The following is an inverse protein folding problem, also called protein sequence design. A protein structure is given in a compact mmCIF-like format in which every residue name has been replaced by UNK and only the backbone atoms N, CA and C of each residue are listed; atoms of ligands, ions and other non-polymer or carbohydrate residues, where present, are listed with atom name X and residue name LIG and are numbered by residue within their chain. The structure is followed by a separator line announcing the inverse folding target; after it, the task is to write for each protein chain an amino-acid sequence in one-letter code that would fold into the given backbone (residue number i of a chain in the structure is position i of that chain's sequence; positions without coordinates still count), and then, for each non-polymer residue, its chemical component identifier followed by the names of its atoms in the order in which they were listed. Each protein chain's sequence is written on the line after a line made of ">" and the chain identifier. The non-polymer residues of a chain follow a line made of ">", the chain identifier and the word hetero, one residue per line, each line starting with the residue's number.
data_IF_888674201089
#
_entry.id   IF_888674201089
#
_cell.length_a   1.000
_cell.length_b   1.000
_cell.length_c   1.000
_cell.angle_alpha   90.00
_cell.angle_beta   90.00
_cell.angle_gamma   90.00
#
_symmetry.space_group_name_H-M   'P 1'
#
loop_
_entity.id
_entity.type
_entity.pdbx_description
1 polymer ?
#
# COMPACT_ATOMS: atom_id res chain seq x y z
N UNK A 1 34.88 5.76 16.04
CA UNK A 1 34.51 6.76 16.67
C UNK A 1 33.64 7.72 16.42
N UNK A 2 33.63 7.68 15.51
CA UNK A 2 32.29 9.03 14.80
C UNK A 2 31.19 9.24 14.74
N UNK A 3 30.55 7.48 14.60
CA UNK A 3 28.99 7.12 14.87
C UNK A 3 28.39 7.41 15.76
N UNK A 4 29.37 7.11 17.15
CA UNK A 4 28.65 7.39 18.41
C UNK A 4 28.72 9.01 18.82
N UNK A 5 29.79 9.71 17.85
CA UNK A 5 29.12 11.10 18.12
C UNK A 5 27.70 11.66 17.29
N UNK A 6 27.50 10.80 16.37
CA UNK A 6 26.53 11.29 15.66
C UNK A 6 25.34 11.25 16.22
N UNK A 7 25.39 9.41 16.68
CA UNK A 7 23.87 9.29 16.93
C UNK A 7 23.67 9.95 18.67
N UNK A 8 24.71 10.97 19.55
CA UNK A 8 24.52 11.28 20.31
C UNK A 8 24.24 13.11 19.90
N UNK A 9 24.68 13.66 19.03
CA UNK A 9 24.39 14.63 18.43
C UNK A 9 23.18 14.63 17.71
N UNK A 10 22.48 13.86 17.38
CA UNK A 10 20.84 13.32 17.08
C UNK A 10 20.44 13.02 17.80
N UNK A 11 20.44 12.38 19.23
CA UNK A 11 19.65 12.45 20.57
C UNK A 11 19.90 13.97 21.55
N UNK A 12 20.93 14.56 21.09
CA UNK A 12 20.67 16.32 21.28
C UNK A 12 20.00 16.87 21.01
N UNK A 13 20.11 17.19 19.29
CA UNK A 13 19.09 17.71 18.52
C UNK A 13 17.38 17.41 18.35
N UNK A 14 17.53 15.95 19.19
CA UNK A 14 16.20 15.56 18.98
C UNK A 14 16.03 14.97 20.61
N UNK A 15 15.36 16.16 21.74
CA UNK A 15 14.79 15.55 22.81
C UNK A 15 13.65 15.16 22.63
N UNK A 16 13.44 13.68 22.44
CA UNK A 16 12.46 12.52 22.29
C UNK A 16 12.33 11.89 23.59
N UNK A 17 11.73 12.78 24.82
CA UNK A 17 11.14 11.36 25.80
C UNK A 17 9.72 10.84 25.55
N UNK A 18 9.92 9.57 25.18
CA UNK A 18 9.22 8.96 25.05
C UNK A 18 8.14 8.65 24.15
N UNK A 19 8.22 8.51 22.81
CA UNK A 19 6.99 7.95 21.80
C UNK A 19 7.63 6.26 21.40
N UNK A 20 7.06 5.24 22.17
CA UNK A 20 7.48 3.68 21.86
C UNK A 20 6.29 3.67 20.53
N UNK A 21 5.47 4.68 19.78
CA UNK A 21 4.83 4.65 18.61
C UNK A 21 5.35 4.77 17.63
N UNK A 22 6.37 5.94 17.58
CA UNK A 22 7.25 6.15 16.32
C UNK A 22 7.72 5.15 16.21
N UNK A 23 8.06 3.84 16.99
CA UNK A 23 8.76 2.88 16.53
C UNK A 23 8.17 2.22 15.11
N UNK A 24 7.02 2.14 15.16
CA UNK A 24 5.47 1.20 13.94
C UNK A 24 6.33 2.40 12.37
N UNK A 25 6.14 3.62 12.55
CA UNK A 25 6.71 4.65 11.84
C UNK A 25 8.34 4.25 11.09
N UNK A 26 9.07 4.34 12.42
CA UNK A 26 10.62 4.22 12.06
C UNK A 26 11.09 3.08 10.98
N UNK A 27 10.25 2.01 11.46
CA UNK A 27 10.09 0.35 11.16
C UNK A 27 9.83 0.33 9.61
N UNK A 28 8.43 0.98 9.43
CA UNK A 28 8.33 1.64 7.75
C UNK A 28 9.32 2.31 7.33
N UNK A 29 9.51 3.33 7.73
CA UNK A 29 10.83 4.16 7.52
C UNK A 29 11.99 3.29 7.17
N UNK A 30 12.77 2.62 8.10
CA UNK A 30 13.69 1.72 7.74
C UNK A 30 13.39 0.19 6.80
N UNK A 31 12.03 0.00 6.71
CA UNK A 31 12.40 -1.16 5.37
C UNK A 31 11.75 -0.56 4.18
N UNK A 32 11.66 0.49 4.10
CA UNK A 32 11.50 1.56 3.24
C UNK A 32 12.58 2.11 2.73
N UNK A 33 13.71 2.50 3.90
CA UNK A 33 14.76 3.03 3.30
C UNK A 33 15.99 1.42 3.06
N UNK A 34 15.47 0.60 3.58
CA UNK A 34 16.22 -1.13 3.25
C UNK A 34 15.66 -1.55 1.56
N UNK A 35 14.20 -0.76 1.18
CA UNK A 35 13.67 -1.33 -0.03
C UNK A 35 14.52 0.09 -1.15
N UNK A 36 14.99 1.04 -0.72
CA UNK A 36 15.70 1.64 -0.97
C UNK A 36 17.43 0.99 -1.60
N UNK A 37 17.78 0.25 -0.49
CA UNK A 37 19.29 0.05 -0.19
C UNK A 37 19.05 -0.97 -1.22
N UNK A 38 18.32 -1.67 -1.01
CA UNK A 38 17.86 -2.89 -1.99
C UNK A 38 18.06 -2.50 -3.43
N UNK A 39 17.36 -1.25 -3.67
CA UNK A 39 17.20 -0.87 -5.09
C UNK A 39 18.57 -0.34 -5.91
N UNK A 40 19.03 0.59 -4.82
CA UNK A 40 20.14 1.07 -5.16
C UNK A 40 22.03 0.15 -5.20
N UNK A 41 21.74 -1.14 -4.26
CA UNK A 41 22.37 -2.23 -4.67
C UNK A 41 21.91 -2.65 -6.13
N UNK A 42 20.77 -2.66 -6.22
CA UNK A 42 20.23 -3.23 -7.55
C UNK A 42 20.98 -2.49 -8.92
N UNK A 43 20.59 -0.92 -8.71
CA UNK A 43 21.18 -0.15 -9.82
C UNK A 43 22.88 0.10 -9.62
N UNK A 44 23.45 -0.30 -8.31
CA UNK A 44 25.03 -0.53 -8.33
C UNK A 44 25.15 -1.70 -9.82
N UNK A 45 24.80 -2.81 -9.08
CA UNK A 45 25.08 -4.01 -9.66
C UNK A 45 24.53 -3.84 -11.39
N UNK A 46 23.48 -3.36 -11.69
CA UNK A 46 23.08 -3.38 -13.32
C UNK A 46 24.23 -2.23 -13.64
N UNK A 47 24.55 -1.15 -13.17
CA UNK A 47 25.47 0.15 -13.46
C UNK A 47 26.80 -0.57 -13.58
N UNK A 48 27.47 -1.17 -12.58
CA UNK A 48 28.51 -1.75 -12.61
C UNK A 48 28.59 -2.80 -13.94
N UNK A 49 27.95 -3.62 -13.97
CA UNK A 49 27.88 -4.46 -14.73
C UNK A 49 27.84 -3.93 -16.51
N UNK A 50 27.32 -2.86 -16.70
CA UNK A 50 26.82 -2.45 -17.76
C UNK A 50 28.23 -1.59 -18.48
N UNK A 51 28.85 -0.44 -17.23
CA UNK A 51 30.42 -0.11 -16.93
C UNK A 51 31.45 -0.91 -17.70
N UNK A 52 31.20 -2.34 -16.82
CA UNK A 52 32.24 -3.05 -16.75
C UNK A 52 32.31 -3.76 -18.74
N UNK A 53 31.09 -4.21 -18.88
CA UNK A 53 30.60 -4.03 -20.45
C UNK A 53 30.84 -3.18 -21.46
N UNK A 54 31.12 -1.87 -20.98
CA UNK A 54 31.25 -0.34 -21.90
C UNK A 54 32.65 -0.58 -21.82
N UNK A 55 33.77 -0.58 -20.47
CA UNK A 55 35.00 -0.78 -20.38
C UNK A 55 36.02 -2.32 -21.40
N UNK A 56 35.14 -2.83 -21.34
CA UNK A 56 35.24 -4.62 -22.06
C UNK A 56 35.42 -3.88 -23.71
N UNK A 57 34.38 -3.56 -23.82
CA UNK A 57 34.52 -3.25 -25.49
C UNK A 57 35.42 -1.88 -25.74
N UNK A 58 35.29 -1.28 -24.94
CA UNK A 58 36.29 0.30 -24.57
C UNK A 58 37.87 -0.50 -25.06
N UNK A 59 38.04 -1.44 -24.41
CA UNK A 59 39.45 -2.20 -24.46
C UNK A 59 39.47 -2.76 -25.99
N UNK A 60 38.23 -3.53 -26.19
CA UNK A 60 38.88 -4.53 -27.23
C UNK A 60 38.84 -3.59 -28.72
N UNK A 61 38.44 -2.16 -28.41
CA UNK A 61 38.38 -1.16 -29.53
C UNK A 61 39.76 -0.82 -29.32
N UNK A 62 40.16 -0.21 -28.40
CA UNK A 62 41.61 -0.12 -28.52
C UNK A 62 42.49 -0.97 -29.19
N UNK A 63 42.57 -1.91 -28.92
CA UNK A 63 43.21 -2.98 -29.60
C UNK A 63 43.22 -2.94 -30.88
N UNK A 64 41.53 -3.27 -31.56
CA UNK A 64 41.43 -3.05 -32.63
C UNK A 64 41.97 -1.93 -33.24
N UNK A 65 41.88 -0.26 -33.13
CA UNK A 65 42.42 0.52 -33.38
C UNK A 65 44.28 0.40 -33.47
N UNK A 66 44.73 -0.52 -32.42
CA UNK A 66 46.14 -0.43 -32.81
C UNK A 66 46.43 -0.89 -34.27
N UNK A 67 45.58 -1.92 -34.70
CA UNK A 67 46.14 -3.06 -35.75
C UNK A 67 45.15 -2.55 -36.92
N UNK A 68 43.97 -1.93 -36.75
CA UNK A 68 43.14 -1.82 -38.65
C UNK A 68 43.22 -0.04 -38.48
N UNK A 69 44.35 0.28 -38.07
CA UNK A 69 44.35 1.97 -39.01
C UNK A 69 43.45 2.45 -40.30
N UNK A 70 42.61 1.75 -41.15
CA UNK A 70 42.35 2.47 -42.53
C UNK A 70 41.04 2.01 -42.52
N UNK A 71 40.46 1.57 -41.92
CA UNK A 71 38.39 1.74 -42.17
C UNK A 71 37.90 2.69 -41.34
N UNK A 72 37.96 3.91 -42.57
CA UNK A 72 36.89 4.68 -41.45
C UNK A 72 35.64 4.72 -41.65
N UNK A 73 34.60 3.48 -41.74
CA UNK A 73 33.59 3.02 -41.91
C UNK A 73 32.97 2.01 -40.59
N UNK A 74 34.30 1.49 -40.30
CA UNK A 74 34.23 0.69 -38.34
C UNK A 74 34.16 1.71 -37.42
N UNK A 75 35.16 2.72 -37.89
CA UNK A 75 35.12 3.91 -36.50
C UNK A 75 33.65 4.40 -36.42
N UNK A 76 32.94 4.92 -37.58
CA UNK A 76 31.39 5.76 -37.41
C UNK A 76 30.81 4.69 -36.92
N UNK A 77 30.93 3.52 -37.17
CA UNK A 77 29.63 1.92 -36.36
C UNK A 77 29.49 1.89 -35.40
N UNK A 78 30.89 2.23 -34.80
CA UNK A 78 31.43 2.01 -33.41
C UNK A 78 30.97 2.95 -32.68
N UNK A 79 31.36 4.38 -32.87
CA UNK A 79 30.96 5.44 -31.94
C UNK A 79 29.63 5.58 -32.30
N UNK A 80 28.78 5.64 -33.09
CA UNK A 80 27.17 4.84 -32.86
C UNK A 80 27.23 4.26 -31.65
N UNK A 81 27.62 2.87 -31.43
CA UNK A 81 27.15 1.76 -30.91
C UNK A 81 27.66 2.53 -29.22
N UNK A 82 28.93 3.56 -28.88
CA UNK A 82 28.74 3.54 -27.73
C UNK A 82 28.37 5.14 -27.54
N UNK A 83 28.21 5.96 -28.21
CA UNK A 83 27.09 6.80 -27.78
C UNK A 83 25.68 6.04 -27.38
N UNK A 84 25.31 5.04 -28.17
CA UNK A 84 23.63 4.69 -28.02
C UNK A 84 23.84 4.06 -26.30
N UNK A 85 24.83 3.46 -26.22
CA UNK A 85 24.91 2.85 -24.88
C UNK A 85 25.10 4.17 -23.48
N UNK A 86 26.10 5.20 -23.90
CA UNK A 86 26.03 6.30 -23.33
C UNK A 86 24.54 6.75 -22.98
N UNK A 87 24.21 7.30 -24.03
CA UNK A 87 22.58 7.98 -24.29
C UNK A 87 21.34 6.87 -23.39
N UNK A 88 21.82 5.61 -23.54
CA UNK A 88 20.97 4.29 -22.51
C UNK A 88 20.80 4.44 -21.03
N UNK A 89 22.57 4.40 -20.52
CA UNK A 89 23.18 4.11 -18.85
C UNK A 89 22.39 5.66 -18.85
N UNK A 90 22.42 6.71 -19.04
CA UNK A 90 21.65 8.53 -18.93
C UNK A 90 20.08 8.41 -18.68
N UNK A 91 19.19 7.99 -19.64
CA UNK A 91 17.95 7.52 -19.27
C UNK A 91 17.59 6.43 -18.51
N UNK A 92 18.09 5.34 -18.24
CA UNK A 92 17.76 4.63 -16.54
C UNK A 92 18.18 5.26 -15.49
N UNK A 93 19.46 6.01 -15.51
CA UNK A 93 19.33 6.84 -14.50
C UNK A 93 18.24 7.77 -14.12
N UNK A 94 18.03 8.52 -15.04
CA UNK A 94 16.46 9.29 -14.99
C UNK A 94 15.45 8.64 -14.77
N UNK A 95 15.17 7.63 -15.14
CA UNK A 95 14.28 6.72 -14.86
C UNK A 95 14.19 6.27 -13.45
N UNK A 96 15.21 5.55 -13.04
CA UNK A 96 15.37 4.94 -11.98
C UNK A 96 15.39 5.63 -10.90
N UNK A 97 15.77 7.68 -11.13
CA UNK A 97 15.91 8.40 -9.81
C UNK A 97 14.26 9.08 -9.90
N UNK A 98 13.34 8.96 -10.90
CA UNK A 98 12.32 9.62 -10.98
C UNK A 98 11.74 8.29 -10.19
N UNK A 99 12.04 6.94 -10.70
CA UNK A 99 11.16 5.78 -9.81
C UNK A 99 10.90 5.85 -8.31
N UNK A 100 12.34 6.03 -8.23
CA UNK A 100 12.90 6.39 -6.77
C UNK A 100 11.62 7.76 -6.25
N UNK A 101 11.82 8.49 -6.55
CA UNK A 101 11.50 10.01 -6.31
C UNK A 101 10.08 9.70 -5.96
N UNK A 102 9.05 8.85 -6.93
CA UNK A 102 7.85 8.66 -6.91
C UNK A 102 7.95 7.82 -5.62
N UNK A 103 8.53 6.71 -5.33
CA UNK A 103 8.61 5.76 -4.05
C UNK A 103 8.66 6.63 -2.65
N UNK A 104 9.52 7.55 -2.76
CA UNK A 104 9.85 8.27 -1.20
C UNK A 104 8.91 9.80 -1.57
N UNK A 105 7.87 9.56 -2.17
CA UNK A 105 6.82 10.50 -2.76
C UNK A 105 6.00 10.05 -1.84
N UNK A 106 5.09 8.47 -2.20
CA UNK A 106 3.86 8.12 -1.84
C UNK A 106 4.26 7.88 -0.27
N UNK A 107 5.48 7.38 0.14
CA UNK A 107 6.01 7.58 1.19
C UNK A 107 6.17 8.66 2.19
N UNK A 108 6.41 9.84 1.32
CA UNK A 108 6.58 11.17 1.90
C UNK A 108 4.78 11.90 1.88
N UNK A 109 3.88 11.09 1.36
CA UNK A 109 2.71 10.95 1.78
C UNK A 109 2.41 10.62 2.75
N UNK A 110 2.69 10.16 3.80
CA UNK A 110 2.91 10.52 5.42
C UNK A 110 3.04 12.02 5.37
N UNK A 111 2.02 12.57 6.20
CA UNK A 111 2.03 13.70 6.88
C UNK A 111 2.98 14.33 7.72
N UNK A 112 4.37 14.29 7.20
CA UNK A 112 5.12 15.06 8.01
C UNK A 112 4.81 16.03 9.03
N UNK A 113 4.83 15.93 10.34
CA UNK A 113 3.96 16.26 11.15
C UNK A 113 2.71 16.60 11.06
N UNK A 114 1.51 16.56 11.64
CA UNK A 114 0.42 17.01 12.40
C UNK A 114 0.71 18.07 13.72
N UNK A 115 2.26 17.88 14.28
CA UNK A 115 2.82 18.58 14.96
C UNK A 115 3.29 19.77 14.31
N UNK A 116 3.63 20.47 13.54
CA UNK A 116 3.51 21.94 12.96
C UNK A 116 2.23 22.74 12.06
N UNK A 117 0.81 21.97 11.92
CA UNK A 117 0.05 22.49 11.62
C UNK A 117 -0.87 22.71 13.15
N UNK A 118 0.00 22.30 14.26
CA UNK A 118 -0.25 23.13 15.76
C UNK A 118 0.35 23.99 15.93
N UNK A 119 1.17 24.46 15.47
CA UNK A 119 2.55 25.29 16.05
C UNK A 119 2.70 26.65 15.65
N UNK A 120 2.68 26.65 13.55
CA UNK A 120 3.29 27.56 13.36
C UNK A 120 1.88 28.01 11.80
N UNK A 121 0.83 28.73 12.21
CA UNK A 121 0.65 29.25 11.10
C UNK A 121 1.16 29.78 9.56
N UNK A 122 2.11 30.33 10.06
CA UNK A 122 3.46 31.21 9.41
C UNK A 122 4.17 30.57 8.48
N UNK A 123 4.30 29.65 8.28
CA UNK A 123 5.35 28.55 7.72
C UNK A 123 5.00 28.01 5.82
N UNK A 124 3.13 29.04 6.08
CA UNK A 124 2.60 27.96 4.78
C UNK A 124 2.52 28.34 3.18
N UNK A 125 3.55 28.96 3.19
CA UNK A 125 3.56 29.12 1.40
C UNK A 125 4.28 28.38 0.90
N UNK A 126 5.96 27.85 0.82
CA UNK A 126 6.54 26.62 0.75
C UNK A 126 6.08 25.22 0.99
N UNK A 127 5.32 24.94 1.70
CA UNK A 127 4.85 23.84 2.29
C UNK A 127 3.61 23.59 1.09
N UNK A 128 3.06 24.56 0.35
CA UNK A 128 1.92 24.13 -0.17
C UNK A 128 1.90 24.58 -1.37
N UNK A 129 3.13 25.20 -1.76
CA UNK A 129 4.16 25.44 -3.16
C UNK A 129 4.58 23.56 -3.38
N UNK A 130 4.84 23.80 -2.65
CA UNK A 130 5.70 22.05 -2.72
C UNK A 130 4.86 21.12 -2.86
N UNK A 131 3.54 20.45 -1.84
CA UNK A 131 2.98 19.82 -2.60
C UNK A 131 1.71 19.97 -3.89
N UNK A 132 2.10 21.35 -4.05
CA UNK A 132 1.05 21.60 -5.60
C UNK A 132 2.38 21.08 -6.84
N UNK A 133 3.79 21.54 -6.46
CA UNK A 133 4.54 20.83 -7.86
C UNK A 133 4.53 19.36 -7.81
N UNK A 134 4.12 18.70 -6.48
CA UNK A 134 4.39 17.57 -6.18
C UNK A 134 3.44 16.90 -7.12
N UNK A 135 1.88 17.38 -6.53
CA UNK A 135 0.80 17.49 -7.55
C UNK A 135 1.17 17.03 -8.73
N UNK A 136 1.38 17.89 -9.35
CA UNK A 136 1.62 17.86 -11.16
C UNK A 136 2.65 16.86 -11.27
N UNK A 137 3.56 16.89 -10.56
CA UNK A 137 4.64 15.96 -11.37
C UNK A 137 4.23 14.28 -10.84
N UNK A 138 3.36 14.42 -9.82
CA UNK A 138 2.39 12.71 -9.84
C UNK A 138 1.88 12.71 -11.46
N UNK A 139 1.06 13.75 -11.45
CA UNK A 139 -0.24 13.15 -12.21
C UNK A 139 0.74 13.71 -13.45
N UNK A 140 1.82 14.09 -13.68
CA UNK A 140 2.77 13.64 -14.86
C UNK A 140 3.40 12.74 -15.56
N UNK A 141 3.87 11.97 -14.15
CA UNK A 141 4.53 10.19 -13.95
C UNK A 141 3.23 9.68 -14.51
N UNK A 142 1.83 9.53 -13.93
CA UNK A 142 0.98 9.09 -14.22
C UNK A 142 0.31 9.09 -16.08
N UNK A 143 0.54 10.07 -16.53
CA UNK A 143 0.07 10.49 -17.66
C UNK A 143 1.17 9.33 -18.44
N UNK A 144 2.51 9.52 -17.76
CA UNK A 144 3.79 8.98 -18.85
C UNK A 144 3.53 7.33 -18.79
N UNK A 145 3.35 6.82 -17.62
CA UNK A 145 2.90 5.46 -17.55
C UNK A 145 1.43 4.92 -18.36
N UNK A 146 0.46 5.93 -18.53
CA UNK A 146 -0.59 5.46 -19.09
C UNK A 146 -0.23 5.61 -20.67
N UNK A 147 0.71 6.54 -21.21
CA UNK A 147 0.97 6.59 -22.78
C UNK A 147 2.14 5.23 -23.07
N UNK A 148 3.08 5.10 -21.76
CA UNK A 148 3.86 3.82 -21.99
C UNK A 148 3.13 2.81 -22.34
N UNK A 149 2.16 2.68 -21.16
CA UNK A 149 1.71 1.13 -21.59
C UNK A 149 0.32 1.24 -22.51
N UNK A 150 0.04 1.94 -23.17
CA UNK A 150 -1.07 2.07 -24.41
C UNK A 150 -0.18 1.83 -25.43
N UNK A 151 0.89 2.85 -25.53
CA UNK A 151 1.48 2.40 -27.21
C UNK A 151 1.44 1.04 -27.39
N UNK A 152 0.89 0.17 -27.97
CA UNK A 152 0.93 -1.02 -28.38
C UNK A 152 0.58 -1.17 -29.64
N UNK A 153 1.96 -1.07 -30.33
CA UNK A 153 1.77 -1.45 -31.46
C UNK A 153 0.99 -3.10 -32.10
N UNK A 154 -0.12 -3.02 -32.44
CA UNK A 154 -1.16 -4.22 -32.93
C UNK A 154 -0.31 -4.50 -33.88
N UNK A 155 0.13 -5.57 -34.09
CA UNK A 155 0.68 -6.43 -35.16
C UNK A 155 -0.20 -7.23 -35.86
N UNK A 156 -0.04 -7.25 -37.34
CA UNK A 156 -1.21 -8.03 -38.04
C UNK A 156 -0.74 -9.83 -37.43
N UNK A 157 0.21 -10.17 -37.28
CA UNK A 157 0.94 -11.56 -37.00
C UNK A 157 0.01 -12.23 -35.80
N UNK A 158 -0.57 -11.24 -34.80
CA UNK A 158 -0.81 -11.85 -33.64
C UNK A 158 -2.25 -12.09 -33.45
N UNK A 159 -2.59 -13.29 -32.98
CA UNK A 159 -4.36 -13.53 -32.53
C UNK A 159 -5.05 -12.54 -31.95
N UNK A 160 -6.08 -11.56 -32.33
CA UNK A 160 -6.50 -10.55 -32.21
C UNK A 160 -7.37 -10.67 -30.74
N UNK A 161 -7.71 -12.28 -30.22
CA UNK A 161 -7.60 -11.98 -28.81
C UNK A 161 -6.94 -11.74 -27.40
N UNK A 162 -5.56 -11.91 -28.11
CA UNK A 162 -4.75 -11.59 -27.70
C UNK A 162 -4.33 -10.59 -27.28
N UNK A 163 -4.35 -9.61 -28.33
CA UNK A 163 -3.85 -8.52 -28.51
C UNK A 163 -5.16 -7.70 -27.31
N UNK A 164 -6.23 -8.11 -27.58
CA UNK A 164 -7.50 -7.85 -27.00
C UNK A 164 -7.67 -7.91 -25.61
N UNK A 165 -6.79 -9.06 -25.04
CA UNK A 165 -6.77 -9.54 -23.35
C UNK A 165 -5.92 -8.43 -23.10
N UNK A 166 -4.52 -8.36 -23.82
CA UNK A 166 -3.34 -7.82 -23.07
C UNK A 166 -3.92 -6.15 -23.07
N UNK A 167 -4.75 -5.95 -23.92
CA UNK A 167 -5.36 -3.99 -24.51
C UNK A 167 -6.02 -4.33 -23.22
N UNK A 168 -7.25 -4.81 -22.47
CA UNK A 168 -8.04 -4.89 -21.57
C UNK A 168 -7.29 -4.84 -20.46
N UNK A 169 -6.27 -5.74 -20.04
CA UNK A 169 -5.70 -5.60 -18.71
C UNK A 169 -4.53 -4.70 -18.79
N UNK A 170 -4.14 -3.78 -19.67
CA UNK A 170 -3.21 -2.63 -19.30
C UNK A 170 -4.02 -1.29 -19.07
N UNK A 171 -5.59 -1.06 -19.82
CA UNK A 171 -6.29 -0.19 -19.77
C UNK A 171 -6.93 -0.25 -18.63
N UNK A 172 -7.37 -1.75 -17.78
CA UNK A 172 -7.94 -1.66 -16.50
C UNK A 172 -6.96 -1.35 -15.40
N UNK A 173 -5.56 -1.94 -15.64
CA UNK A 173 -4.34 -1.43 -14.78
C UNK A 173 -4.24 -0.01 -14.64
N UNK A 174 -4.04 0.46 -16.02
CA UNK A 174 -4.25 1.97 -15.95
C UNK A 174 -5.19 3.16 -15.72
N UNK A 175 -6.27 2.60 -15.72
CA UNK A 175 -7.39 3.04 -15.18
C UNK A 175 -7.69 3.25 -13.39
N UNK A 176 -6.77 1.66 -12.78
CA UNK A 176 -7.46 1.33 -11.03
C UNK A 176 -5.88 2.81 -10.55
N UNK A 177 -4.93 2.55 -11.62
CA UNK A 177 -3.55 3.80 -10.88
C UNK A 177 -4.26 5.53 -10.97
N UNK A 178 -4.89 5.66 -12.29
CA UNK A 178 -5.47 6.41 -12.87
C UNK A 178 -6.19 7.30 -11.46
N UNK A 179 -7.17 6.43 -11.15
CA UNK A 179 -8.18 6.66 -10.16
C UNK A 179 -7.59 6.65 -8.51
N UNK A 180 -6.91 5.79 -8.44
CA UNK A 180 -6.08 6.01 -7.15
C UNK A 180 -5.54 6.91 -6.45
N UNK A 181 -4.85 7.29 -7.66
CA UNK A 181 -3.92 8.88 -7.33
C UNK A 181 -4.79 9.84 -7.31
N UNK A 182 -5.95 9.87 -8.33
CA UNK A 182 -6.86 10.91 -8.72
C UNK A 182 -7.67 11.26 -7.14
N UNK A 183 -7.74 10.08 -6.79
CA UNK A 183 -9.11 10.24 -5.06
C UNK A 183 -7.51 10.38 -4.11
N UNK A 184 -6.70 9.81 -4.18
CA UNK A 184 -5.40 10.24 -3.26
C UNK A 184 -5.57 11.97 -3.15
N UNK A 185 -5.02 12.61 -3.96
CA UNK A 185 -4.86 13.65 -4.22
C UNK A 185 -6.52 14.71 -3.82
N UNK A 186 -7.67 13.73 -4.16
CA UNK A 186 -8.44 14.41 -3.45
C UNK A 186 -9.30 14.16 -1.82
N UNK A 187 -8.40 13.18 -1.60
CA UNK A 187 -9.21 12.87 -0.19
C UNK A 187 -7.47 13.24 0.78
N UNK A 188 -6.38 13.80 0.19
CA UNK A 188 -5.14 13.70 0.82
C UNK A 188 -5.69 14.30 2.48
N UNK A 189 -6.17 15.37 2.38
CA UNK A 189 -6.79 16.90 3.68
C UNK A 189 -7.59 15.50 4.61
N UNK A 190 -8.47 14.76 3.86
CA UNK A 190 -9.58 13.77 5.11
C UNK A 190 -8.62 12.86 5.57
N UNK A 191 -7.57 12.23 4.79
CA UNK A 191 -7.24 11.30 5.33
C UNK A 191 -6.15 11.56 6.39
N UNK A 192 -5.87 12.84 6.55
CA UNK A 192 -4.82 13.18 7.27
C UNK A 192 -5.66 13.69 8.67
N UNK A 193 -6.74 14.11 8.20
CA UNK A 193 -7.80 14.69 9.03
C UNK A 193 -8.25 12.73 10.10
N UNK A 194 -8.35 12.22 9.31
CA UNK A 194 -8.58 10.52 9.94
C UNK A 194 -7.53 10.14 11.01
N UNK A 195 -6.47 10.52 10.09
CA UNK A 195 -5.13 10.01 11.18
C UNK A 195 -4.71 10.53 12.36
N UNK A 196 -5.02 12.37 12.12
CA UNK A 196 -5.25 12.71 13.45
C UNK A 196 -6.24 12.59 14.69
N UNK A 197 -7.65 12.20 13.58
CA UNK A 197 -8.52 11.48 14.78
C UNK A 197 -8.70 10.20 15.35
N UNK A 198 -7.63 9.47 14.55
CA UNK A 198 -7.22 7.89 15.34
C UNK A 198 -6.60 7.84 15.80
N UNK A 199 -5.05 9.16 16.64
CA UNK A 199 -3.99 9.69 17.02
C UNK A 199 -5.11 9.90 18.54
N UNK A 200 -6.19 11.10 18.60
CA UNK A 200 -6.65 11.52 19.16
C UNK A 200 -7.40 10.49 20.14
N UNK A 201 -8.19 8.84 19.63
CA UNK A 201 -8.92 8.20 19.87
C UNK A 201 -8.06 7.41 20.53
N UNK A 202 -7.02 7.15 20.07
CA UNK A 202 -5.91 6.27 20.80
C UNK A 202 -5.15 7.12 21.91
N UNK A 203 -5.14 8.03 22.41
CA UNK A 203 -4.31 8.80 23.01
C UNK A 203 -5.20 9.01 24.53
N UNK A 204 -7.38 9.03 24.06
CA UNK A 204 -8.17 8.44 25.01
C UNK A 204 -8.51 7.12 25.44
N UNK A 205 -7.88 6.15 24.42
CA UNK A 205 -7.45 5.14 25.02
C UNK A 205 -6.57 4.49 25.86
N UNK A 206 -5.61 5.20 26.32
CA UNK A 206 -4.62 5.37 27.01
C UNK A 206 -4.76 5.76 28.47
N UNK A 207 -5.79 6.33 28.40
CA UNK A 207 -6.04 7.05 29.76
C UNK A 207 -7.35 6.24 30.52
N UNK A 208 -8.27 5.88 29.56
CA UNK A 208 -9.39 4.90 30.50
C UNK A 208 -9.15 3.52 30.46
N UNK A 209 -8.22 2.91 29.76
CA UNK A 209 -8.66 1.62 29.06
C UNK A 209 -7.03 0.72 29.44
N UNK A 210 -6.92 -0.23 30.10
CA UNK A 210 -5.70 -1.25 30.09
C UNK A 210 -5.50 -1.58 28.59
N UNK A 211 -4.10 -0.94 28.36
CA UNK A 211 -3.45 -1.01 26.80
C UNK A 211 -3.35 -2.58 26.23
N UNK A 212 -3.30 -2.82 25.43
CA UNK A 212 -3.25 -3.45 24.42
C UNK A 212 -2.28 -3.60 23.42
N UNK A 213 -0.91 -4.17 23.29
CA UNK A 213 -0.07 -4.01 22.73
C UNK A 213 -0.53 -3.96 20.81
N UNK A 214 0.15 -3.44 19.84
CA UNK A 214 -0.47 -3.26 18.49
C UNK A 214 0.42 -4.48 17.99
N UNK A 215 1.39 -5.56 19.27
CA UNK A 215 2.11 -6.67 18.00
C UNK A 215 1.82 -7.36 17.02
N UNK A 216 0.85 -7.81 16.87
CA UNK A 216 -0.25 -8.35 15.58
C UNK A 216 -0.52 -7.75 15.28
N UNK A 217 -0.59 -6.33 15.03
CA UNK A 217 -0.90 -5.41 13.57
C UNK A 217 0.74 -5.26 12.50
N UNK A 218 1.61 -4.98 13.64
CA UNK A 218 3.33 -4.83 13.19
C UNK A 218 3.11 -6.33 12.58
N UNK A 219 3.05 -7.25 13.17
CA UNK A 219 3.58 -8.43 12.67
C UNK A 219 2.70 -8.54 10.84
N UNK A 220 1.62 -8.11 11.03
CA UNK A 220 0.96 -7.83 9.43
C UNK A 220 1.03 -6.96 8.99
N UNK A 221 1.49 -5.98 9.22
CA UNK A 221 2.29 -4.92 8.41
C UNK A 221 3.29 -5.46 8.02
N UNK A 222 4.88 -6.21 9.07
CA UNK A 222 5.80 -6.40 8.40
C UNK A 222 5.65 -7.55 7.02
N UNK A 223 4.86 -8.82 7.60
CA UNK A 223 4.43 -9.71 6.72
C UNK A 223 4.18 -9.39 5.61
N UNK A 224 3.29 -8.66 5.38
CA UNK A 224 2.68 -7.92 4.05
C UNK A 224 3.72 -6.80 3.25
N UNK A 225 4.78 -6.07 3.73
CA UNK A 225 5.48 -5.32 3.18
C UNK A 225 6.68 -6.41 2.70
N UNK A 226 7.35 -7.19 3.23
CA UNK A 226 7.86 -8.45 2.75
C UNK A 226 7.22 -9.46 2.24
N UNK A 227 5.87 -9.81 2.15
CA UNK A 227 4.93 -10.41 0.88
C UNK A 227 5.67 -9.59 -0.50
N UNK A 228 5.44 -8.28 -0.29
CA UNK A 228 5.52 -7.61 -1.81
C UNK A 228 6.62 -7.33 -2.21
N UNK A 229 7.90 -7.59 -1.59
CA UNK A 229 9.19 -7.54 -1.97
C UNK A 229 9.75 -8.63 -2.32
N UNK A 230 9.12 -9.74 -1.38
CA UNK A 230 9.78 -11.18 -2.08
C UNK A 230 8.66 -10.88 -3.93
N UNK A 231 7.71 -10.68 -3.77
CA UNK A 231 6.86 -10.42 -5.31
C UNK A 231 7.88 -9.68 -6.18
N UNK A 232 7.96 -8.57 -5.84
CA UNK A 232 8.76 -7.88 -6.67
C UNK A 232 10.06 -8.51 -7.12
N UNK A 233 11.10 -8.85 -6.05
CA UNK A 233 12.23 -10.10 -6.83
C UNK A 233 11.91 -10.61 -7.59
N UNK A 234 10.82 -11.38 -7.05
CA UNK A 234 10.54 -13.02 -8.50
C UNK A 234 9.97 -12.58 -9.54
N UNK A 235 9.01 -11.30 -9.58
CA UNK A 235 9.04 -10.63 -10.86
C UNK A 235 9.87 -10.22 -11.94
N UNK A 236 10.91 -9.22 -10.67
CA UNK A 236 11.93 -8.84 -11.94
C UNK A 236 12.54 -9.74 -12.22
N UNK A 237 13.33 -10.84 -11.40
CA UNK A 237 14.20 -12.44 -11.73
C UNK A 237 13.11 -12.80 -12.99
N UNK A 238 11.90 -13.31 -13.17
CA UNK A 238 11.65 -13.69 -14.36
C UNK A 238 11.26 -12.97 -15.55
N UNK A 239 10.93 -11.73 -15.43
CA UNK A 239 10.71 -10.80 -16.55
C UNK A 239 11.82 -10.66 -17.17
N UNK A 240 13.31 -10.27 -16.36
CA UNK A 240 14.68 -9.85 -17.10
C UNK A 240 15.05 -11.60 -17.34
N UNK A 241 14.86 -12.86 -16.96
CA UNK A 241 15.03 -13.87 -17.01
C UNK A 241 14.38 -14.45 -18.75
N UNK A 242 13.01 -13.28 -19.35
CA UNK A 242 12.86 -13.54 -20.64
C UNK A 242 13.30 -12.87 -21.69
N UNK A 243 14.04 -11.29 -21.42
CA UNK A 243 14.29 -10.74 -22.44
C UNK A 243 16.07 -11.01 -22.99
N UNK A 244 15.33 -11.40 -24.24
CA UNK A 244 16.50 -11.80 -25.22
C UNK A 244 16.96 -10.47 -25.81
N UNK A 245 16.47 -9.45 -25.31
CA UNK A 245 16.65 -7.55 -26.44
C UNK A 245 17.48 -7.49 -25.59
N UNK A 246 17.67 -5.60 -25.36
CA UNK A 246 17.99 -4.65 -25.12
C UNK A 246 17.50 -4.71 -23.44
N UNK A 247 18.51 -5.16 -22.70
CA UNK A 247 18.10 -5.09 -21.20
C UNK A 247 17.73 -3.95 -20.71
N UNK A 248 17.80 -2.56 -20.87
CA UNK A 248 17.51 -1.23 -20.89
C UNK A 248 16.03 -1.01 -20.89
N UNK A 249 15.72 -1.56 -22.64
CA UNK A 249 14.30 -1.79 -22.74
C UNK A 249 13.40 -2.19 -21.86
N UNK A 250 13.53 -3.51 -21.25
CA UNK A 250 13.12 -4.39 -20.75
C UNK A 250 12.92 -3.78 -19.35
N UNK A 251 13.64 -3.33 -18.83
CA UNK A 251 14.02 -2.62 -17.46
C UNK A 251 13.38 -1.29 -17.61
N UNK A 252 13.14 -0.78 -18.47
CA UNK A 252 12.00 0.23 -18.34
C UNK A 252 10.66 -0.05 -18.67
N UNK A 253 10.46 -0.75 -19.55
CA UNK A 253 8.51 -1.16 -19.30
C UNK A 253 8.44 -1.88 -18.48
N UNK A 254 9.30 -3.03 -17.62
CA UNK A 254 9.01 -3.52 -16.50
C UNK A 254 9.15 -2.50 -15.44
N UNK A 255 9.54 -1.46 -15.11
CA UNK A 255 9.28 -0.43 -13.81
C UNK A 255 8.17 0.65 -14.76
N UNK A 256 7.89 0.57 -15.49
CA UNK A 256 6.18 1.61 -15.62
C UNK A 256 5.37 0.55 -15.44
N UNK A 257 5.59 -0.79 -15.94
CA UNK A 257 4.26 -1.95 -15.83
C UNK A 257 3.65 -2.25 -13.94
N UNK A 258 5.14 -2.80 -13.43
CA UNK A 258 5.36 -3.24 -12.17
C UNK A 258 4.94 -1.64 -11.46
N UNK A 259 5.11 -0.03 -11.52
CA UNK A 259 4.41 0.76 -10.70
C UNK A 259 3.06 1.28 -11.14
N UNK A 260 2.79 0.77 -12.08
CA UNK A 260 1.31 1.14 -12.00
C UNK A 260 0.86 -0.15 -11.38
N UNK A 261 0.64 -1.63 -11.44
CA UNK A 261 0.09 -2.49 -10.70
C UNK A 261 0.32 -2.77 -9.41
N UNK A 262 1.53 -1.71 -8.49
CA UNK A 262 1.75 -2.06 -7.12
C UNK A 262 1.13 -0.37 -6.07
N UNK A 263 1.34 0.53 -7.17
CA UNK A 263 0.44 1.86 -6.80
C UNK A 263 -0.86 1.00 -5.81
N UNK A 264 -1.69 0.85 -6.55
CA UNK A 264 -2.91 0.17 -6.16
C UNK A 264 -2.61 -1.30 -5.51
N UNK A 265 -1.35 -1.88 -5.06
CA UNK A 265 -1.48 -2.48 -3.86
C UNK A 265 -1.24 -2.09 -2.57
N UNK A 266 -0.48 -1.15 -2.69
CA UNK A 266 0.55 -0.25 -1.74
C UNK A 266 -1.07 0.65 -1.01
N UNK A 267 -2.11 1.08 -1.76
CA UNK A 267 -3.18 1.41 -1.45
C UNK A 267 -4.21 0.54 -0.79
N UNK A 268 -4.22 -1.05 -1.18
CA UNK A 268 -4.87 -1.65 -0.54
C UNK A 268 -4.42 -2.09 1.41
N UNK A 269 -3.02 -2.51 0.86
CA UNK A 269 -2.64 -2.33 2.39
C UNK A 269 -2.73 -1.63 3.32
N UNK A 270 -2.41 -0.01 2.88
CA UNK A 270 -2.85 0.77 3.66
C UNK A 270 -4.41 0.74 4.50
N UNK A 271 -5.45 0.33 3.41
CA UNK A 271 -6.82 0.16 3.54
C UNK A 271 -7.15 -0.58 4.86
N UNK A 272 -6.42 -1.82 4.28
CA UNK A 272 -6.43 -2.80 5.25
C UNK A 272 -5.51 -3.01 6.58
N UNK A 273 -4.45 -2.06 7.10
CA UNK A 273 -3.90 -1.69 8.09
C UNK A 273 -4.81 -0.42 8.81
N UNK A 274 -5.80 0.27 8.59
CA UNK A 274 -6.39 1.14 9.13
C UNK A 274 -7.68 0.35 9.34
N UNK A 275 -8.25 -0.88 8.59
CA UNK A 275 -9.43 -1.77 9.39
C UNK A 275 -8.65 -2.71 10.35
N UNK A 276 -7.53 -2.80 10.05
CA UNK A 276 -6.61 -3.55 11.75
C UNK A 276 -7.23 -3.23 12.50
N UNK A 277 -6.50 -1.50 12.76
CA UNK A 277 -6.41 -0.81 13.35
C UNK A 277 -7.52 -0.71 14.65
N UNK A 278 -8.42 -0.44 13.59
CA UNK A 278 -9.96 0.25 14.40
C UNK A 278 -11.17 -1.00 15.06
N UNK A 279 -9.95 -2.56 13.90
CA UNK A 279 -10.92 -3.75 14.88
C UNK A 279 -10.39 -3.83 16.49
N UNK A 280 -9.18 -3.38 16.13
CA UNK A 280 -8.00 -2.95 17.57
C UNK A 280 -8.71 -2.57 18.54
N UNK A 281 -8.88 -1.51 18.36
CA UNK A 281 -9.77 -0.76 19.46
C UNK A 281 -11.32 -1.03 19.43
N UNK A 282 -11.89 -1.94 18.42
CA UNK A 282 -13.58 -2.39 18.96
C UNK A 282 -13.13 -3.55 19.77
N UNK A 283 -11.69 -4.21 19.49
CA UNK A 283 -11.65 -5.63 20.63
C UNK A 283 -11.08 -4.98 21.88
N UNK A 284 -10.54 -4.09 22.24
CA UNK A 284 -10.18 -3.17 23.41
C UNK A 284 -11.57 -2.71 24.31
N UNK A 285 -12.70 -2.02 23.31
CA UNK A 285 -13.57 -2.27 23.64
C UNK A 285 -14.66 -3.29 24.27
N UNK A 286 -14.37 -4.22 23.86
CA UNK A 286 -15.15 -5.67 23.82
C UNK A 286 -14.69 -6.02 25.04
N UNK A 287 -13.28 -6.15 25.77
CA UNK A 287 -12.78 -6.34 26.91
C UNK A 287 -12.96 -5.80 27.97
N UNK A 288 -12.92 -4.05 27.72
CA UNK A 288 -13.59 -3.40 28.94
C UNK A 288 -14.90 -3.39 29.43
N UNK A 289 -15.98 -3.74 28.00
CA UNK A 289 -16.91 -3.92 28.41
C UNK A 289 -17.68 -5.41 29.24
N UNK A 290 -16.49 -6.06 28.97
CA UNK A 290 -16.65 -7.22 29.18
C UNK A 290 -16.03 -7.28 31.24
N UNK A 291 -15.42 -6.77 31.07
CA UNK A 291 -14.22 -6.39 32.50
C UNK A 291 -15.27 -5.62 33.88
N UNK A 292 -16.30 -4.69 33.17
CA UNK A 292 -17.30 -3.61 33.82
C UNK A 292 -18.44 -4.91 34.37
N UNK A 293 -18.66 -5.87 33.57
CA UNK A 293 -19.77 -6.71 33.93
C UNK A 293 -19.41 -7.85 34.44
N UNK A 294 -18.10 -8.38 35.14
CA UNK A 294 -17.45 -9.54 35.28
C UNK A 294 -16.97 -9.26 36.74
N UNK A 295 -16.64 -7.68 37.05
CA UNK A 295 -16.12 -7.69 38.23
C UNK A 295 -17.77 -7.18 39.37
N UNK A 296 -18.87 -7.18 38.91
CA UNK A 296 -20.00 -6.57 39.58
C UNK A 296 -20.67 -7.97 39.90
N UNK A 297 -19.76 -9.46 39.91
CA UNK A 297 -20.47 -10.56 40.47
C UNK A 297 -19.88 -10.64 41.98
N UNK A 298 -19.43 -9.84 42.53
CA UNK A 298 -18.51 -9.89 44.15
C UNK A 298 -19.43 -8.84 44.37
N UNK A 299 -20.23 -9.79 45.70
CA UNK A 299 -20.85 -9.10 46.51
C UNK A 299 -20.71 -7.96 47.41
N UNK A 300 -20.96 -6.51 47.37
CA UNK A 300 -21.13 -5.58 47.99
C UNK A 300 -21.61 -4.70 47.15
N UNK A 301 -22.72 -4.04 46.56
CA UNK A 301 -23.27 -2.77 45.56
C UNK A 301 -23.02 -1.59 46.65
N UNK A 302 -21.77 -0.90 46.91
CA UNK A 302 -22.16 0.14 47.24
C UNK A 302 -22.76 1.53 46.20
N UNK A 303 -23.21 2.51 46.79
CA UNK A 303 -23.93 3.49 45.32
C UNK A 303 -23.10 4.49 44.26
N UNK A 304 -21.37 4.09 45.07
CA UNK A 304 -20.38 4.41 44.44
C UNK A 304 -20.21 4.38 43.18
N UNK A 305 -20.06 2.57 42.93
CA UNK A 305 -20.03 1.74 41.84
C UNK A 305 -21.05 1.98 40.58
N UNK A 306 -22.42 2.49 41.02
CA UNK A 306 -22.69 2.70 39.96
C UNK A 306 -22.70 4.09 39.27
N UNK A 307 -22.41 4.98 39.80
CA UNK A 307 -21.84 6.61 38.94
C UNK A 307 -20.67 6.22 38.39
N UNK A 308 -20.06 5.52 38.84
CA UNK A 308 -18.58 5.20 38.27
C UNK A 308 -18.89 4.05 36.83
N UNK A 309 -20.06 3.14 36.98
CA UNK A 309 -20.35 2.38 35.63
C UNK A 309 -21.23 3.18 34.64
N UNK A 310 -22.06 4.07 35.24
CA UNK A 310 -22.57 5.06 34.32
C UNK A 310 -21.46 6.06 33.77
N UNK A 311 -20.28 6.53 33.86
CA UNK A 311 -20.06 7.40 33.95
C UNK A 311 -19.10 6.59 32.93
N UNK A 312 -18.72 5.61 32.94
CA UNK A 312 -17.23 4.73 32.22
C UNK A 312 -17.77 4.19 30.97
N UNK A 313 -19.92 3.35 31.36
CA UNK A 313 -20.55 3.48 30.04
C UNK A 313 -20.62 4.82 28.96
N UNK A 314 -20.69 5.94 29.64
CA UNK A 314 -20.57 7.22 28.54
C UNK A 314 -19.64 7.23 28.26
N UNK A 315 -18.61 7.30 28.97
CA UNK A 315 -16.64 7.61 27.93
C UNK A 315 -16.56 6.33 26.63
N UNK A 316 -17.38 4.83 27.31
CA UNK A 316 -17.21 4.03 26.30
C UNK A 316 -17.94 4.27 25.20
N UNK A 317 -19.42 4.57 25.22
CA UNK A 317 -20.08 5.06 24.23
C UNK A 317 -19.71 6.07 23.51
N UNK A 318 -19.36 7.34 23.73
CA UNK A 318 -18.38 8.22 23.28
C UNK A 318 -17.48 7.43 22.07
N UNK A 319 -16.70 7.24 22.89
CA UNK A 319 -15.31 6.53 22.18
C UNK A 319 -16.05 5.34 20.82
N UNK A 320 -16.54 4.43 21.23
CA UNK A 320 -16.94 3.96 20.38
C UNK A 320 -17.81 4.33 18.76
N UNK A 321 -19.17 5.43 19.68
CA UNK A 321 -19.12 6.02 18.02
C UNK A 321 -18.09 6.97 17.45
N UNK A 322 -16.72 7.55 18.16
CA UNK A 322 -16.12 8.08 18.02
C UNK A 322 -15.22 7.14 16.10
N UNK A 323 -15.08 5.46 16.94
CA UNK A 323 -14.59 4.97 15.79
C UNK A 323 -15.47 4.18 15.15
N UNK A 324 -16.79 4.17 15.40
CA UNK A 324 -17.75 4.01 13.73
C UNK A 324 -18.00 5.43 13.11
N UNK A 325 -17.11 6.39 13.26
CA UNK A 325 -17.32 7.30 12.56
C UNK A 325 -15.60 7.79 11.89
N UNK A 326 -14.77 6.87 12.13
CA UNK A 326 -13.67 6.92 11.48
C UNK A 326 -14.04 5.63 10.74
N UNK A 327 -13.88 4.73 11.12
CA UNK A 327 -14.54 3.12 10.09
C UNK A 327 -15.04 4.12 8.68
N UNK A 328 -16.43 4.99 8.71
CA UNK A 328 -17.07 5.16 7.59
C UNK A 328 -16.44 6.60 6.74
N UNK A 329 -15.77 6.98 7.53
CA UNK A 329 -15.01 7.57 6.59
C UNK A 329 -13.78 7.30 5.80
N UNK A 330 -13.15 6.03 6.63
CA UNK A 330 -11.80 5.24 6.29
C UNK A 330 -12.64 4.51 4.93
N UNK A 331 -13.92 4.03 5.33
CA UNK A 331 -14.62 3.27 3.65
C UNK A 331 -15.30 4.30 2.94
N UNK A 332 -15.07 5.81 3.27
CA UNK A 332 -15.70 6.42 2.37
C UNK A 332 -14.42 6.94 1.55
N UNK A 333 -13.11 7.26 1.73
CA UNK A 333 -11.79 7.46 1.04
C UNK A 333 -11.73 6.33 0.18
N UNK A 334 -11.46 5.32 1.05
CA UNK A 334 -11.29 3.84 -0.07
C UNK A 334 -12.16 3.29 -0.95
N UNK A 335 -13.47 3.79 -0.64
CA UNK A 335 -14.41 3.13 -1.54
C UNK A 335 -14.30 2.77 -2.86
N UNK A 336 -14.00 3.90 -4.05
CA UNK A 336 -13.50 3.67 -4.95
C UNK A 336 -12.15 2.82 -5.46
N UNK A 337 -11.43 3.38 -5.16
CA UNK A 337 -10.07 2.63 -5.08
C UNK A 337 -10.36 1.37 -4.77
N UNK A 338 -11.20 1.28 -3.81
CA UNK A 338 -11.23 -0.85 -3.70
C UNK A 338 -11.95 -1.29 -4.80
N UNK A 339 -12.91 -0.54 -5.24
CA UNK A 339 -13.73 -0.80 -6.22
C UNK A 339 -13.10 -1.19 -7.16
N UNK A 340 -12.20 -0.12 -7.55
CA UNK A 340 -11.32 -0.48 -9.18
C UNK A 340 -9.93 -1.38 -8.61
N UNK A 341 -9.65 -1.55 -7.52
CA UNK A 341 -8.51 -2.59 -7.23
C UNK A 341 -9.79 -3.64 -7.71
N UNK A 342 -10.54 -4.36 -6.66
CA UNK A 342 -11.55 -5.83 -7.07
C UNK A 342 -11.43 -5.45 -8.59
N UNK A 343 -11.92 -4.76 -9.00
CA UNK A 343 -12.02 -4.91 -10.76
C UNK A 343 -11.05 -5.42 -11.49
N UNK A 344 -10.00 -4.57 -11.56
CA UNK A 344 -8.46 -4.90 -11.66
C UNK A 344 -8.08 -6.55 -11.53
N UNK A 345 -8.36 -6.57 -10.03
CA UNK A 345 -7.72 -7.98 -9.93
C UNK A 345 -8.40 -9.60 -10.61
N UNK A 346 -9.80 -9.08 -10.75
CA UNK A 346 -10.79 -9.97 -11.74
C UNK A 346 -10.47 -10.11 -13.35
N UNK A 347 -10.35 -8.76 -13.76
CA UNK A 347 -9.90 -9.01 -14.84
C UNK A 347 -8.31 -9.67 -15.38
N UNK A 348 -7.27 -9.23 -13.90
CA UNK A 348 -6.23 -9.90 -14.21
C UNK A 348 -6.56 -11.32 -13.58
N UNK A 349 -6.87 -11.70 -13.00
CA UNK A 349 -7.30 -13.29 -12.82
C UNK A 349 -7.65 -14.02 -14.60
N UNK A 350 -8.56 -13.48 -15.27
CA UNK A 350 -9.15 -14.09 -16.47
C UNK A 350 -7.89 -13.52 -17.25
N UNK A 351 -7.43 -12.75 -17.08
CA UNK A 351 -6.56 -12.06 -18.60
C UNK A 351 -4.87 -13.34 -17.83
N UNK A 352 -4.87 -13.72 -16.87
CA UNK A 352 -3.76 -14.43 -16.09
C UNK A 352 -4.06 -15.85 -16.66
N UNK A 353 -5.49 -16.33 -16.41
CA UNK A 353 -5.89 -17.84 -16.88
C UNK A 353 -5.86 -18.08 -18.43
N UNK A 354 -6.75 -17.08 -19.45
CA UNK A 354 -6.22 -17.10 -20.85
C UNK A 354 -4.73 -17.15 -21.01
N UNK A 355 -3.73 -16.03 -20.64
CA UNK A 355 -2.39 -16.40 -21.16
C UNK A 355 -1.62 -17.67 -20.87
N UNK A 356 -1.71 -18.07 -19.56
CA UNK A 356 -1.55 -19.64 -19.09
C UNK A 356 -1.78 -20.73 -20.34
N UNK A 357 -2.79 -20.82 -20.97
CA UNK A 357 -3.22 -21.55 -22.06
C UNK A 357 -3.32 -20.89 -23.14
N UNK A 358 -3.29 -19.79 -23.98
CA UNK A 358 -2.74 -19.21 -25.12
C UNK A 358 -1.40 -18.62 -25.54
N UNK A 359 -0.86 -17.95 -24.08
CA UNK A 359 0.30 -17.38 -24.06
C UNK A 359 0.14 -15.90 -24.46
N UNK A 360 1.20 -14.94 -24.22
CA UNK A 360 1.07 -13.82 -23.65
C UNK A 360 2.00 -12.79 -24.67
N UNK A 361 2.15 -11.67 -24.71
CA UNK A 361 2.68 -10.64 -25.80
C UNK A 361 3.88 -10.41 -24.90
N UNK A 362 5.28 -10.55 -25.37
CA UNK A 362 6.25 -9.72 -24.74
C UNK A 362 6.89 -9.14 -26.10
N UNK A 363 7.36 -7.52 -25.75
CA UNK A 363 7.90 -6.98 -26.65
C UNK A 363 7.45 -7.18 -28.16
N UNK A 364 6.15 -7.39 -28.69
CA UNK A 364 5.08 -7.40 -30.19
C UNK A 364 5.86 -9.18 -30.75
N UNK A 365 6.04 -9.81 -29.45
CA UNK A 365 6.46 -11.12 -29.87
C UNK A 365 5.20 -12.11 -29.24
N UNK A 366 4.67 -13.12 -30.09
CA UNK A 366 4.09 -14.10 -29.10
C UNK A 366 4.51 -15.16 -28.43
N UNK A 367 4.78 -15.18 -27.36
CA UNK A 367 5.21 -16.05 -26.31
C UNK A 367 4.03 -17.18 -25.88
N UNK A 368 4.39 -18.15 -26.86
CA UNK A 368 3.33 -19.61 -26.65
C UNK A 368 3.81 -20.35 -25.77
N UNK A 369 3.18 -20.89 -24.54
CA UNK A 369 3.73 -21.81 -23.43
C UNK A 369 4.61 -22.82 -23.84
N UNK A 370 5.32 -23.48 -23.62
CA UNK A 370 5.84 -24.28 -24.15
C UNK A 370 6.88 -25.31 -22.95
N UNK A 371 6.42 -24.93 -21.92
CA UNK A 371 6.23 -25.38 -20.76
C UNK A 371 5.71 -25.28 -19.62
N UNK A 372 6.06 -25.64 -17.94
CA UNK A 372 5.62 -25.36 -16.79
C UNK A 372 5.95 -24.08 -16.46
N UNK A 373 7.15 -23.70 -16.99
CA UNK A 373 7.83 -22.50 -16.69
C UNK A 373 7.22 -21.07 -17.11
N UNK A 374 6.52 -20.95 -18.19
CA UNK A 374 5.71 -19.92 -18.92
C UNK A 374 4.73 -20.10 -18.07
N UNK A 375 3.90 -21.68 -18.18
CA UNK A 375 2.81 -21.11 -17.58
C UNK A 375 2.76 -21.15 -15.52
N UNK A 376 4.09 -20.74 -14.99
CA UNK A 376 4.05 -20.62 -13.54
C UNK A 376 3.74 -19.12 -13.26
N UNK A 377 4.00 -18.22 -13.96
CA UNK A 377 4.17 -16.52 -14.03
C UNK A 377 2.71 -16.84 -13.62
N UNK A 378 1.62 -17.15 -14.72
CA UNK A 378 0.32 -16.49 -14.71
C UNK A 378 -0.18 -17.05 -13.52
N UNK A 379 0.30 -18.30 -13.21
CA UNK A 379 -0.10 -18.95 -11.84
C UNK A 379 0.08 -18.43 -10.53
N UNK A 380 1.04 -17.75 -10.45
CA UNK A 380 1.70 -16.68 -9.31
C UNK A 380 0.63 -15.94 -9.49
N UNK A 381 0.15 -15.28 -10.77
CA UNK A 381 -0.54 -13.83 -10.70
C UNK A 381 -1.74 -13.98 -10.11
N UNK A 382 -2.41 -15.29 -10.52
CA UNK A 382 -3.46 -15.45 -9.95
C UNK A 382 -3.74 -15.65 -8.77
N UNK A 383 -2.41 -16.84 -8.00
CA UNK A 383 -2.72 -16.68 -6.67
C UNK A 383 -2.43 -15.18 -6.08
N UNK A 384 -1.55 -14.29 -6.37
CA UNK A 384 -1.60 -12.85 -5.91
C UNK A 384 -2.63 -12.47 -5.64
N UNK A 385 -3.40 -12.53 -6.62
CA UNK A 385 -4.58 -11.81 -7.35
C UNK A 385 -5.85 -12.06 -6.30
N UNK A 386 -5.86 -13.83 -5.51
CA UNK A 386 -6.36 -13.85 -5.02
C UNK A 386 -6.33 -14.29 -3.31
N UNK A 387 -5.04 -14.17 -2.89
CA UNK A 387 -4.42 -14.04 -1.41
C UNK A 387 -5.11 -12.64 -1.27
N UNK A 388 -4.56 -11.78 -2.24
CA UNK A 388 -5.21 -10.03 -1.72
C UNK A 388 -6.73 -9.80 -1.63
N UNK A 389 -7.22 -10.25 -2.64
CA UNK A 389 -9.03 -10.39 -2.55
C UNK A 389 -9.49 -11.39 -1.32
N UNK A 390 -8.78 -12.26 -1.02
CA UNK A 390 -9.00 -13.10 0.50
C UNK A 390 -8.52 -12.31 1.75
N UNK A 391 -7.81 -11.77 1.91
CA UNK A 391 -7.07 -11.04 2.52
C UNK A 391 -7.79 -9.08 3.10
N UNK A 392 -8.37 -9.12 1.97
CA UNK A 392 -8.97 -7.75 2.21
C UNK A 392 -10.41 -8.40 3.00
N UNK A 393 -11.15 -9.11 2.25
CA UNK A 393 -12.00 -9.82 2.71
C UNK A 393 -12.33 -10.03 3.86
N UNK A 394 -11.55 -10.90 4.88
CA UNK A 394 -10.80 -11.35 5.97
C UNK A 394 -11.17 -10.47 6.79
N UNK A 395 -10.49 -9.35 6.50
CA UNK A 395 -10.25 -8.50 7.57
C UNK A 395 -11.49 -7.22 7.50
N UNK A 396 -12.16 -7.13 6.52
CA UNK A 396 -13.50 -6.12 6.39
C UNK A 396 -14.18 -7.16 7.23
N UNK A 397 -14.68 -8.83 7.20
CA UNK A 397 -15.31 -9.17 7.97
C UNK A 397 -15.03 -9.67 9.62
N UNK A 398 -13.33 -9.88 9.63
CA UNK A 398 -13.46 -9.97 10.98
C UNK A 398 -13.85 -8.69 12.08
N UNK A 399 -13.76 -7.28 11.31
CA UNK A 399 -13.84 -6.46 11.79
C UNK A 399 -15.28 -5.90 12.08
N UNK A 400 -16.08 -6.56 11.20
CA UNK A 400 -17.91 -6.33 11.32
C UNK A 400 -17.83 -7.26 12.26
N UNK A 401 -17.45 -8.61 12.19
CA UNK A 401 -18.01 -9.49 13.46
C UNK A 401 -17.22 -9.02 14.97
N UNK A 402 -16.51 -7.85 15.15
CA UNK A 402 -15.32 -7.51 16.59
C UNK A 402 -16.96 -6.20 16.53
N UNK A 403 -17.42 -5.80 15.90
CA UNK A 403 -19.00 -4.59 15.91
C UNK A 403 -19.88 -5.41 16.07
N UNK A 404 -20.58 -6.47 15.66
CA UNK A 404 -21.10 -7.15 15.87
C UNK A 404 -21.34 -7.50 17.09
N UNK A 405 -20.17 -7.73 17.37
CA UNK A 405 -19.88 -8.57 19.10
C UNK A 405 -19.68 -7.46 20.28
N UNK A 406 -19.92 -6.34 20.17
CA UNK A 406 -20.02 -4.89 21.11
C UNK A 406 -21.85 -4.53 20.76
N UNK A 407 -22.11 -5.15 20.18
CA UNK A 407 -23.99 -5.08 20.03
C UNK A 407 -23.97 -6.69 21.67
N UNK A 408 -23.59 -7.25 20.87
CA UNK A 408 -23.97 -8.81 21.66
C UNK A 408 -23.38 -8.40 23.06
N UNK A 409 -22.20 -8.05 23.41
CA UNK A 409 -22.57 -7.95 24.71
C UNK A 409 -22.25 -6.91 25.44
N UNK A 410 -22.98 -5.81 24.95
CA UNK A 410 -24.27 -4.45 25.92
C UNK A 410 -25.75 -5.49 25.99
N UNK A 411 -25.99 -6.01 24.69
CA UNK A 411 -27.73 -6.49 24.74
C UNK A 411 -27.46 -7.85 26.10
N UNK A 412 -26.61 -8.44 26.14
CA UNK A 412 -26.84 -9.31 27.42
C UNK A 412 -26.31 -8.95 28.84
N UNK A 413 -26.21 -7.62 29.00
CA UNK A 413 -25.31 -6.71 30.26
C UNK A 413 -26.80 -6.07 30.56
N UNK A 414 -27.96 -6.32 29.85
CA UNK A 414 -28.95 -5.00 30.34
C UNK A 414 -29.96 -6.22 30.94
N UNK A 415 -29.61 -7.29 30.91
CA UNK A 415 -30.64 -8.42 31.33
C UNK A 415 -29.86 -8.77 32.75
N UNK A 416 -28.71 -8.51 33.50
CA UNK A 416 -28.75 -8.54 35.59
C UNK A 416 -28.73 -7.00 35.96
N UNK A 417 -29.22 -6.09 35.80
CA UNK A 417 -29.30 -5.14 36.52
C UNK A 417 -30.76 -4.70 37.05
N UNK A 418 -30.85 -3.81 38.15
CA UNK A 418 -31.95 -3.62 38.95
C UNK A 418 -32.14 -2.04 39.40
N UNK A 419 -31.38 -1.37 38.27
CA UNK A 419 -30.88 -0.04 38.48
C UNK A 419 -32.25 0.67 36.78
N UNK A 420 -33.12 1.22 36.65
CA UNK A 420 -33.92 1.50 35.79
C UNK A 420 -33.31 2.39 35.02
N UNK A 421 -32.66 3.45 35.41
CA UNK A 421 -32.13 4.52 34.53
C UNK A 421 -31.04 3.95 33.70
N UNK A 422 -29.97 3.25 34.67
CA UNK A 422 -29.10 2.61 33.76
C UNK A 422 -29.17 1.59 32.70
N UNK A 423 -30.07 0.88 33.06
CA UNK A 423 -31.06 -0.40 32.08
C UNK A 423 -31.16 0.32 31.16
N UNK A 424 -32.30 1.34 31.26
CA UNK A 424 -32.75 2.51 29.90
C UNK A 424 -31.44 2.92 29.41
N UNK A 425 -29.82 3.17 29.97
CA UNK A 425 -29.02 3.82 28.98
C UNK A 425 -28.91 2.95 28.18
N UNK A 426 -28.51 0.98 28.89
CA UNK A 426 -27.98 0.13 28.33
C UNK A 426 -29.07 -0.22 27.06
N UNK A 427 -30.55 -0.17 27.15
CA UNK A 427 -31.28 -0.30 25.85
C UNK A 427 -31.34 0.64 25.05
N UNK A 428 -30.92 1.94 24.92
CA UNK A 428 -30.67 2.70 23.96
C UNK A 428 -29.90 2.42 23.13
N UNK A 429 -28.57 2.40 24.17
CA UNK A 429 -27.56 2.33 23.38
C UNK A 429 -27.51 0.76 22.55
N UNK A 430 -28.14 -0.24 22.82
CA UNK A 430 -27.98 -1.70 22.55
C UNK A 430 -28.93 -1.30 21.05
N UNK A 431 -30.20 -0.49 20.85
CA UNK A 431 -30.73 -0.29 20.35
C UNK A 431 -29.92 0.64 19.37
N UNK A 432 -29.72 1.27 19.32
CA UNK A 432 -28.63 2.29 18.58
C UNK A 432 -27.82 1.11 17.84
N UNK A 433 -26.98 0.53 17.87
CA UNK A 433 -26.12 -0.47 17.94
C UNK A 433 -26.97 -1.65 17.08
N UNK A 434 -28.18 -1.89 17.28
CA UNK A 434 -28.89 -2.74 16.45
C UNK A 434 -29.10 -2.24 15.23
N UNK A 435 -29.74 -1.06 15.15
CA UNK A 435 -29.95 -0.12 13.79
C UNK A 435 -28.99 0.47 12.70
N UNK A 436 -27.80 0.50 13.61
CA UNK A 436 -26.80 1.14 12.82
C UNK A 436 -25.83 -0.10 12.07
N UNK A 437 -26.19 -0.79 10.87
CA UNK A 437 -25.73 -1.88 10.10
C UNK A 437 -24.58 -1.09 9.37
N UNK A 438 -23.30 -1.95 10.10
CA UNK A 438 -21.85 -1.30 9.87
C UNK A 438 -21.61 -2.20 8.70
N UNK A 439 -21.25 -2.44 7.69
CA UNK A 439 -20.64 -3.38 6.77
C UNK A 439 -20.03 -2.47 5.64
N UNK A 440 -18.93 -3.31 5.54
CA UNK A 440 -17.96 -2.09 4.30
C UNK A 440 -18.43 -2.70 2.76
N UNK A 441 -18.74 -1.41 2.34
CA UNK A 441 -19.21 -1.44 0.72
C UNK A 441 -17.98 -0.57 -0.05
N UNK A 442 -17.75 -1.37 -1.37
CA UNK A 442 -17.36 -0.87 -2.51
C UNK A 442 -18.09 0.25 -2.99
N UNK A 443 -18.18 1.27 -2.65
CA UNK A 443 -18.75 2.28 -3.24
C UNK A 443 -20.35 2.58 -3.35
N UNK A 444 -20.96 1.50 -2.30
CA UNK A 444 -22.21 1.10 -2.87
C UNK A 444 -22.35 0.37 -3.78
N UNK A 445 -21.96 -0.50 -4.79
CA UNK A 445 -22.02 -1.87 -5.44
C UNK A 445 -22.54 -3.08 -4.51
N UNK A 446 -21.40 -3.58 -4.10
CA UNK A 446 -21.11 -4.57 -2.90
C UNK A 446 -20.70 -4.61 -1.78
N UNK A 447 -20.96 -5.50 -0.58
CA UNK A 447 -20.53 -5.77 0.39
C UNK A 447 -18.93 -6.13 0.42
N UNK A 448 -18.30 -6.07 1.23
CA UNK A 448 -16.55 -7.14 1.11
C UNK A 448 -16.94 -7.84 2.30
N UNK A 449 -17.61 -9.26 2.14
CA UNK A 449 -17.66 -9.87 2.98
C UNK A 449 -17.45 -11.01 2.03
N UNK A 450 -17.60 -12.47 2.66
CA UNK A 450 -17.72 -13.64 1.93
C UNK A 450 -18.38 -14.09 0.43
N UNK A 451 -19.35 -13.35 0.82
CA UNK A 451 -20.83 -13.29 -0.61
C UNK A 451 -19.69 -13.08 -1.68
N UNK A 452 -18.90 -12.11 -1.62
CA UNK A 452 -18.05 -11.81 -2.51
C UNK A 452 -16.90 -12.76 -3.57
N UNK A 453 -16.90 -14.08 -2.69
CA UNK A 453 -16.16 -15.15 -2.84
C UNK A 453 -16.89 -16.04 -4.18
N UNK A 454 -18.80 -15.79 -4.21
CA UNK A 454 -19.68 -16.36 -4.25
C UNK A 454 -20.04 -15.95 -5.82
N UNK A 455 -19.74 -14.70 -6.29
CA UNK A 455 -20.02 -14.11 -6.93
C UNK A 455 -18.99 -13.82 -8.44
#
# INVERSE_FOLDING_TARGET
>A
MEWYQIEKKMKQIFKWKSYKNVKIFIICEILFNISIWVYVIFYNLCYNTMHKYTLEISEKMDDIFKHESKNDTALCEMEKVYNAVLVACKEVQLIFSVSLLIQFAMFLMCPRPVDEKIKNEDKSIFAKLFLYIYNILSIGVIIYFIVETSNYNISPDINIFIQLATLLFNVVNNISMLATVLFYLYYQNKFTEIVCRLYKIETKFKKLFKWKSYKNVKIFIVSELLFVIILWISFFINYIGQCETVILKCVKNWIVLYTSTKMSQVMLVEFCTFVIILRQKLTIINENIKELFTEKNHDNKSEITEIYYEKTLSEIEKIYNEIITACTEVQSIFSVPLLMKIASQFVSVFSALYFAVFGYLADGHLVTPKGIKDVVLSLIIIFICAVEILTTIAVCELTVLEYKRTGKLIYRTSLAKNNVMLMKRINLFSLQLLHKDFDFHASGFFKINGSLLQT
#
